data_IF_060495548033
#
_entry.id   IF_060495548033
#
_cell.length_a   1.000
_cell.length_b   1.000
_cell.length_c   1.000
_cell.angle_alpha   90.00
_cell.angle_beta   90.00
_cell.angle_gamma   90.00
#
_symmetry.space_group_name_H-M   'P 1'
#
loop_
_entity.id
_entity.type
_entity.pdbx_description
1 polymer ?
#
# COMPACT_ATOMS: atom_id res chain seq x y z
N UNK A 1 21.59 -4.39 3.90
CA UNK A 1 20.56 -3.34 4.11
C UNK A 1 19.84 -3.35 5.34
N UNK A 2 19.55 -2.83 5.98
CA UNK A 2 18.28 -2.30 7.53
C UNK A 2 16.92 -2.98 7.07
N UNK A 3 16.67 -4.67 7.65
CA UNK A 3 15.25 -5.44 7.71
C UNK A 3 14.02 -4.22 8.23
N UNK A 4 13.31 -3.78 6.99
CA UNK A 4 11.93 -2.64 7.45
C UNK A 4 10.59 -3.96 7.82
N UNK A 5 10.93 -4.87 7.44
CA UNK A 5 9.54 -5.51 7.32
C UNK A 5 10.13 -7.39 7.92
N UNK A 6 10.24 -7.78 8.74
CA UNK A 6 10.13 -8.94 9.43
C UNK A 6 8.34 -9.81 9.86
N UNK A 7 8.53 -10.79 9.45
CA UNK A 7 7.12 -11.56 9.26
C UNK A 7 7.64 -12.84 9.98
N UNK A 8 7.58 -13.32 11.32
CA UNK A 8 7.75 -14.36 11.67
C UNK A 8 6.61 -15.30 11.98
N UNK A 9 6.33 -16.57 11.18
CA UNK A 9 6.12 -17.89 11.41
C UNK A 9 4.67 -17.21 11.77
N UNK A 10 3.73 -16.14 10.90
CA UNK A 10 2.51 -15.72 10.92
C UNK A 10 1.41 -17.00 10.87
N UNK A 11 0.31 -17.30 11.55
CA UNK A 11 -0.67 -17.86 11.06
C UNK A 11 -2.19 -17.24 11.22
N UNK A 12 -3.05 -17.96 10.25
CA UNK A 12 -4.22 -16.65 10.21
C UNK A 12 -5.27 -18.09 9.94
N UNK A 13 -6.55 -17.82 10.95
CA UNK A 13 -7.43 -18.92 11.01
C UNK A 13 -8.67 -18.03 10.97
N UNK A 14 -9.90 -18.91 10.16
CA UNK A 14 -11.01 -18.02 10.32
C UNK A 14 -12.21 -19.16 10.59
N UNK A 15 -13.12 -19.07 11.40
CA UNK A 15 -14.01 -19.93 11.68
C UNK A 15 -14.26 -20.37 13.13
N UNK A 16 -14.99 -21.07 13.12
CA UNK A 16 -15.10 -21.94 14.21
C UNK A 16 -14.47 -23.32 14.80
N UNK A 17 -14.17 -24.00 16.01
CA UNK A 17 -13.68 -25.50 15.86
C UNK A 17 -14.26 -26.84 14.99
N UNK A 18 -15.46 -26.39 14.42
CA UNK A 18 -15.86 -27.47 13.27
C UNK A 18 -15.92 -26.77 12.06
N UNK A 19 -15.40 -25.66 11.53
CA UNK A 19 -15.28 -25.20 10.56
C UNK A 19 -14.13 -24.06 10.23
N UNK A 20 -12.56 -24.81 10.72
CA UNK A 20 -11.32 -23.56 10.70
C UNK A 20 -11.00 -23.58 9.40
N UNK A 21 -10.65 -22.44 8.56
CA UNK A 21 -10.15 -22.34 7.54
C UNK A 21 -8.78 -21.69 7.62
N UNK A 22 -7.98 -22.42 7.42
CA UNK A 22 -6.35 -21.74 7.02
C UNK A 22 -6.00 -20.64 6.23
N UNK A 23 -6.09 -19.58 6.50
CA UNK A 23 -5.73 -19.22 5.43
C UNK A 23 -4.31 -18.48 4.73
N UNK A 24 -3.59 -18.51 6.53
CA UNK A 24 -1.86 -18.41 6.18
C UNK A 24 -1.44 -19.61 7.58
N UNK A 25 -0.47 -20.07 7.19
CA UNK A 25 0.06 -21.43 7.91
C UNK A 25 1.70 -21.26 7.95
N UNK A 26 2.11 -20.65 8.72
CA UNK A 26 3.63 -20.79 9.60
C UNK A 26 4.05 -19.86 8.25
N UNK A 27 4.46 -18.58 7.60
CA UNK A 27 4.48 -17.81 7.07
C UNK A 27 5.77 -16.88 7.85
N UNK A 28 7.15 -16.69 7.14
CA UNK A 28 8.24 -16.50 7.34
C UNK A 28 8.31 -15.78 6.20
N UNK A 29 9.08 -14.50 6.39
CA UNK A 29 10.29 -13.68 5.38
C UNK A 29 10.56 -12.51 6.07
N UNK A 30 11.61 -11.69 5.68
CA UNK A 30 12.13 -10.65 5.72
C UNK A 30 11.78 -9.31 4.42
N UNK A 31 12.16 -8.03 4.44
CA UNK A 31 11.70 -6.94 3.48
C UNK A 31 13.03 -6.21 3.86
N UNK A 32 13.78 -5.71 3.14
CA UNK A 32 14.88 -4.55 3.32
C UNK A 32 14.70 -3.52 2.88
N UNK A 33 14.81 -2.29 3.41
CA UNK A 33 14.59 -0.92 2.98
C UNK A 33 15.05 -0.68 1.68
N UNK A 34 14.05 0.08 1.19
CA UNK A 34 14.44 0.29 -0.20
C UNK A 34 14.00 -0.70 -1.52
N UNK A 35 13.60 -1.76 -0.67
CA UNK A 35 13.40 -3.55 -1.63
C UNK A 35 11.72 -3.12 -2.24
N UNK A 36 11.85 -3.78 -3.37
CA UNK A 36 10.40 -4.08 -4.30
C UNK A 36 10.33 -5.76 -4.35
N UNK A 37 9.04 -6.08 -3.27
CA UNK A 37 8.69 -7.67 -3.22
C UNK A 37 7.68 -7.49 -3.98
N UNK A 38 7.75 -8.47 -4.82
CA UNK A 38 6.45 -8.99 -5.08
C UNK A 38 5.72 -10.86 -4.71
N UNK A 39 4.46 -10.69 -3.87
CA UNK A 39 3.95 -12.23 -3.65
C UNK A 39 3.57 -12.67 -4.54
N UNK A 40 3.54 -13.75 -4.94
CA UNK A 40 2.97 -13.95 -6.23
C UNK A 40 1.91 -15.50 -5.38
N UNK A 41 0.42 -15.60 -6.40
CA UNK A 41 0.08 -17.02 -6.01
C UNK A 41 -1.54 -16.91 -6.39
N UNK A 42 -2.28 -18.21 -6.25
CA UNK A 42 -3.25 -18.06 -7.01
C UNK A 42 -4.51 -17.15 -6.19
N UNK A 43 -5.59 -16.99 -6.98
CA UNK A 43 -6.65 -16.46 -5.78
C UNK A 43 -7.19 -17.47 -5.11
N UNK A 44 -7.62 -16.71 -4.03
CA UNK A 44 -7.80 -18.02 -2.68
C UNK A 44 -6.65 -18.35 -1.74
N UNK A 45 -5.35 -17.83 -2.38
CA UNK A 45 -4.11 -18.78 -1.30
C UNK A 45 -3.70 -17.71 -0.38
N UNK A 46 -4.34 -16.81 0.48
CA UNK A 46 -4.31 -15.68 1.66
C UNK A 46 -3.07 -14.67 1.23
N UNK A 47 -3.35 -14.35 0.26
CA UNK A 47 -2.40 -12.90 -0.10
C UNK A 47 -2.99 -11.60 0.27
N UNK A 48 -4.40 -11.48 -0.17
CA UNK A 48 -4.98 -9.95 0.64
C UNK A 48 -5.17 -10.29 2.26
N UNK A 49 -5.31 -11.51 2.59
CA UNK A 49 -4.87 -11.85 4.22
C UNK A 49 -3.72 -11.41 4.60
N UNK A 50 -2.77 -11.97 4.06
CA UNK A 50 -1.54 -11.06 4.27
C UNK A 50 -0.94 -9.72 4.33
N UNK A 51 -1.53 -9.33 3.57
CA UNK A 51 -1.55 -7.62 3.99
C UNK A 51 -2.30 -7.20 4.40
N UNK A 52 -3.22 -7.31 4.80
CA UNK A 52 -4.64 -7.25 5.95
C UNK A 52 -3.72 -7.46 7.44
N UNK A 53 -2.71 -8.44 7.85
CA UNK A 53 -2.15 -8.96 8.81
C UNK A 53 -0.93 -7.63 8.92
N UNK A 54 -0.30 -7.60 8.27
CA UNK A 54 0.61 -6.76 8.02
C UNK A 54 0.31 -5.00 8.03
N UNK A 55 -0.64 -4.79 7.74
CA UNK A 55 -1.69 -3.70 7.52
C UNK A 55 -2.06 -3.25 8.78
N UNK A 56 -2.36 -4.35 9.82
CA UNK A 56 -2.93 -4.24 11.24
C UNK A 56 -4.54 -3.74 10.91
N UNK A 57 -4.83 -4.18 9.97
CA UNK A 57 -6.46 -4.48 9.55
C UNK A 57 -7.09 -5.46 10.13
N UNK A 58 -6.28 -6.58 9.83
CA UNK A 58 -6.93 -7.57 10.76
C UNK A 58 -5.68 -8.35 11.93
N UNK A 59 -6.10 -9.22 12.15
CA UNK A 59 -4.85 -9.65 13.68
C UNK A 59 -4.08 -10.97 12.87
N UNK A 60 -3.14 -11.24 13.31
CA UNK A 60 -2.58 -12.80 13.04
C UNK A 60 -2.86 -13.41 14.59
N UNK A 61 -3.38 -15.47 14.01
CA UNK A 61 -4.01 -15.55 14.77
C UNK A 61 -2.51 -16.52 15.91
N UNK A 62 -1.55 -16.60 15.25
CA UNK A 62 -0.33 -16.40 16.47
C UNK A 62 1.02 -16.12 14.90
N UNK A 63 2.36 -15.78 15.53
CA UNK A 63 3.42 -15.74 15.34
C UNK A 63 3.32 -13.77 15.43
N UNK A 64 4.71 -13.30 14.73
CA UNK A 64 4.80 -12.36 15.13
C UNK A 64 4.71 -11.39 13.70
N UNK A 65 4.68 -9.95 14.02
CA UNK A 65 4.89 -9.15 12.68
C UNK A 65 5.68 -7.66 13.20
N UNK A 66 6.79 -7.57 12.69
CA UNK A 66 7.86 -6.67 12.85
C UNK A 66 7.74 -5.03 12.12
N UNK A 67 7.21 -3.86 12.39
CA UNK A 67 8.08 -3.17 11.37
C UNK A 67 9.23 -2.29 12.19
N UNK A 68 10.42 -2.35 11.52
CA UNK A 68 11.91 -2.02 12.04
C UNK A 68 11.44 -3.00 13.51
N UNK A 69 12.22 -2.55 14.44
CA UNK A 69 12.44 -3.11 16.00
C UNK A 69 10.58 -3.20 16.48
N UNK A 70 9.45 -2.56 16.14
CA UNK A 70 8.22 -2.14 16.44
C UNK A 70 7.56 -3.70 16.36
N UNK A 71 7.23 -4.36 17.48
CA UNK A 71 6.01 -5.99 17.45
C UNK A 71 4.82 -5.26 16.82
N UNK A 72 4.48 -5.11 15.83
CA UNK A 72 3.01 -4.44 15.32
C UNK A 72 1.77 -5.08 15.40
N UNK A 73 1.99 -7.04 16.21
CA UNK A 73 0.88 -7.68 16.06
C UNK A 73 0.44 -7.22 17.82
N UNK A 74 1.11 -6.65 18.63
CA UNK A 74 0.78 -6.25 19.89
C UNK A 74 0.46 -4.59 20.13
N UNK A 75 0.16 -4.01 18.76
CA UNK A 75 -0.27 -2.47 18.99
C UNK A 75 -1.93 -2.31 19.90
N UNK A 76 -1.60 -1.70 20.60
CA UNK A 76 -2.79 -1.40 21.04
C UNK A 76 -4.09 -0.69 20.27
N UNK A 77 -5.44 -1.31 20.15
CA UNK A 77 -6.47 -1.00 19.72
C UNK A 77 -6.63 0.75 19.21
N UNK A 78 -6.34 1.50 20.47
CA UNK A 78 -6.28 2.82 20.18
C UNK A 78 -4.96 3.16 19.36
N UNK A 79 -4.06 2.87 19.54
CA UNK A 79 -2.93 3.32 18.57
C UNK A 79 -3.14 3.11 17.05
N UNK A 80 -3.59 1.76 16.42
CA UNK A 80 -3.17 1.58 15.42
C UNK A 80 -3.77 2.37 14.18
N UNK A 81 -4.97 3.02 14.23
CA UNK A 81 -5.06 4.10 13.17
C UNK A 81 -3.62 5.15 13.00
N UNK A 82 -3.14 5.58 14.23
CA UNK A 82 -1.79 6.36 14.44
C UNK A 82 -0.95 5.58 13.51
N UNK A 83 -0.32 4.47 14.18
CA UNK A 83 0.59 3.45 13.14
C UNK A 83 0.34 3.39 12.14
N UNK A 84 -0.96 3.20 11.64
CA UNK A 84 -1.16 3.00 10.09
C UNK A 84 -0.80 4.23 9.10
N UNK A 85 -1.72 5.38 9.80
CA UNK A 85 -1.41 6.76 9.31
C UNK A 85 0.01 6.85 8.78
N UNK A 86 0.75 7.13 10.16
CA UNK A 86 2.52 7.51 10.45
C UNK A 86 3.41 7.01 9.45
N UNK A 87 3.05 5.10 9.36
CA UNK A 87 4.07 4.28 9.19
C UNK A 87 3.56 3.41 7.35
N UNK A 88 2.43 3.53 6.96
CA UNK A 88 1.61 2.90 5.81
C UNK A 88 1.78 4.05 4.55
N UNK A 89 1.82 3.07 3.76
CA UNK A 89 0.92 3.63 2.26
C UNK A 89 0.31 2.45 1.92
N UNK A 90 -0.72 3.09 1.11
CA UNK A 90 -1.38 1.98 0.49
C UNK A 90 -2.28 1.97 -0.65
N UNK A 91 -1.81 0.94 -2.01
CA UNK A 91 -2.09 1.08 -2.77
C UNK A 91 -3.50 -0.23 -3.10
N UNK A 92 -4.66 0.09 -3.77
CA UNK A 92 -5.63 -1.04 -3.76
C UNK A 92 -5.68 -1.09 -5.13
N UNK A 93 -6.23 -2.35 -5.84
CA UNK A 93 -7.33 -2.43 -7.07
C UNK A 93 -7.68 -1.67 -7.50
N UNK A 94 -9.01 -0.91 -6.45
CA UNK A 94 -10.31 -0.04 -7.04
C UNK A 94 -9.74 1.07 -6.37
N UNK A 95 -8.17 1.65 -6.65
CA UNK A 95 -8.04 3.00 -6.48
C UNK A 95 -8.54 4.00 -4.81
N UNK A 96 -9.79 3.58 -4.45
CA UNK A 96 -10.21 3.80 -3.13
C UNK A 96 -10.30 5.58 -3.27
N UNK A 97 -10.46 5.99 -4.43
CA UNK A 97 -10.21 7.83 -4.38
C UNK A 97 -11.46 8.05 -3.37
N UNK A 98 -11.98 9.31 -2.85
CA UNK A 98 -12.95 10.00 -2.58
C UNK A 98 -13.87 11.01 -3.68
N UNK A 99 -15.04 10.57 -4.18
CA UNK A 99 -15.30 10.77 -5.42
C UNK A 99 -16.13 12.53 -5.23
N UNK A 100 -16.18 12.95 -3.90
CA UNK A 100 -16.36 14.30 -3.26
C UNK A 100 -14.66 14.95 -3.19
N UNK A 101 -13.49 14.51 -3.37
CA UNK A 101 -12.56 15.53 -3.37
C UNK A 101 -11.70 14.97 -4.74
N UNK A 102 -11.02 16.34 -5.07
CA UNK A 102 -10.20 16.48 -6.28
C UNK A 102 -9.21 15.80 -6.03
N UNK A 103 -8.66 15.59 -7.47
CA UNK A 103 -7.30 14.73 -7.17
C UNK A 103 -6.22 15.40 -5.84
N UNK A 104 -5.67 16.45 -5.90
CA UNK A 104 -5.37 17.42 -5.31
C UNK A 104 -5.65 16.97 -3.28
N UNK A 105 -6.98 17.20 -3.19
CA UNK A 105 -7.69 16.90 -1.79
C UNK A 105 -7.26 15.11 -1.65
N UNK A 106 -7.72 14.50 -2.43
CA UNK A 106 -7.63 13.03 -2.47
C UNK A 106 -5.52 12.59 -1.63
N UNK A 107 -4.60 13.38 -2.71
CA UNK A 107 -3.14 13.30 -2.48
C UNK A 107 -3.14 13.85 -1.10
N UNK A 108 -3.54 15.14 -0.94
CA UNK A 108 -3.39 15.70 0.56
C UNK A 108 -3.88 15.31 1.63
N UNK A 109 -5.11 14.90 1.59
CA UNK A 109 -5.66 14.15 2.88
C UNK A 109 -5.05 13.63 3.84
N UNK A 110 -4.03 12.23 3.88
CA UNK A 110 -2.81 12.40 5.08
C UNK A 110 -2.64 13.14 5.55
N UNK A 111 -1.90 14.31 4.35
CA UNK A 111 -1.23 15.25 5.47
C UNK A 111 -1.97 16.31 6.31
N UNK A 112 -3.04 16.62 5.84
CA UNK A 112 -3.86 17.02 6.15
C UNK A 112 -4.72 16.48 7.96
N UNK A 113 -4.53 15.37 7.75
CA UNK A 113 -5.28 14.53 8.91
C UNK A 113 -3.77 14.47 9.69
N UNK A 114 -2.55 14.15 9.42
CA UNK A 114 -1.64 14.62 10.12
C UNK A 114 -1.04 16.05 10.70
N UNK A 115 -2.07 17.16 10.40
CA UNK A 115 -2.02 18.34 10.78
C UNK A 115 -0.47 19.32 10.33
N UNK A 116 -0.27 18.65 9.23
CA UNK A 116 0.86 19.66 8.53
C UNK A 116 0.78 20.82 8.26
N UNK A 117 0.91 21.69 7.89
CA UNK A 117 0.66 23.31 7.78
C UNK A 117 0.60 23.49 5.97
N UNK A 118 -0.99 24.17 5.70
CA UNK A 118 -1.11 24.18 4.28
C UNK A 118 -0.45 24.41 3.20
N UNK A 119 0.55 25.33 3.19
CA UNK A 119 1.51 25.58 2.37
C UNK A 119 2.81 24.56 2.40
N UNK A 120 2.88 23.65 3.38
CA UNK A 120 3.86 22.31 3.27
C UNK A 120 2.97 21.41 2.50
N UNK A 121 1.66 21.04 2.52
CA UNK A 121 1.16 19.77 1.89
C UNK A 121 1.25 20.62 0.70
N UNK A 122 0.64 21.77 0.24
CA UNK A 122 0.63 22.39 -1.27
C UNK A 122 2.14 22.31 -1.62
N UNK A 123 2.84 22.23 -1.27
CA UNK A 123 3.97 21.97 -1.86
C UNK A 123 4.81 20.42 -2.13
N UNK A 124 4.03 19.49 -1.10
CA UNK A 124 4.43 17.70 -0.74
C UNK A 124 3.57 17.96 -2.49
N UNK A 125 2.46 18.06 -2.36
CA UNK A 125 1.24 17.66 -3.47
C UNK A 125 1.92 18.00 -4.59
N UNK A 126 2.23 19.44 -4.74
CA UNK A 126 2.64 19.31 -6.50
C UNK A 126 4.00 18.30 -6.79
N UNK A 127 4.66 18.63 -5.57
CA UNK A 127 6.28 17.64 -5.67
C UNK A 127 5.74 16.08 -6.11
N UNK A 128 4.88 15.90 -5.39
CA UNK A 128 4.63 14.62 -6.13
C UNK A 128 3.63 13.52 -7.31
N UNK A 129 2.64 15.01 -7.33
CA UNK A 129 1.89 15.10 -8.47
C UNK A 129 2.59 15.34 -9.69
N UNK A 130 4.09 16.28 -9.97
CA UNK A 130 5.12 15.80 -10.85
C UNK A 130 5.67 14.71 -11.11
N UNK A 131 6.05 14.34 -10.13
CA UNK A 131 7.00 13.00 -9.79
C UNK A 131 6.00 11.85 -10.85
N UNK A 132 4.54 12.06 -10.26
CA UNK A 132 3.91 11.09 -11.47
C UNK A 132 3.14 11.38 -12.38
N UNK A 133 3.14 12.30 -12.99
CA UNK A 133 2.82 13.42 -14.32
C UNK A 133 1.12 13.57 -13.95
N UNK A 134 0.67 13.83 -12.86
CA UNK A 134 -0.70 14.18 -12.80
C UNK A 134 -0.84 15.60 -12.30
N UNK A 135 0.25 16.37 -12.42
CA UNK A 135 -0.20 17.72 -12.39
C UNK A 135 -1.42 18.89 -12.92
N UNK A 136 -1.05 18.28 -14.52
CA UNK A 136 -2.47 18.57 -15.05
C UNK A 136 -4.08 18.59 -14.68
N UNK A 137 -4.11 17.42 -13.34
CA UNK A 137 -5.52 17.20 -13.64
C UNK A 137 -5.78 17.18 -11.84
N UNK A 138 -4.59 18.09 -11.41
CA UNK A 138 -4.92 18.00 -9.87
C UNK A 138 -6.40 18.99 -8.97
N UNK A 139 -7.36 19.74 -10.33
CA UNK A 139 -7.87 20.20 -10.22
C UNK A 139 -9.43 19.30 -10.40
N UNK A 140 -9.06 18.35 -11.14
CA UNK A 140 -10.28 17.41 -11.56
C UNK A 140 -10.28 16.59 -9.79
N UNK A 141 -11.44 15.91 -10.49
CA UNK A 141 -12.56 14.78 -9.57
C UNK A 141 -12.71 13.92 -10.39
N UNK A 142 -11.90 12.69 -9.23
CA UNK A 142 -11.93 11.36 -9.52
C UNK A 142 -12.84 10.74 -10.87
N UNK A 143 -13.74 11.45 -10.69
CA UNK A 143 -14.94 10.83 -12.29
C UNK A 143 -14.29 11.67 -13.75
N UNK A 144 -13.83 12.85 -13.47
CA UNK A 144 -12.87 13.23 -14.63
C UNK A 144 -11.76 12.54 -15.56
N UNK A 145 -11.40 11.88 -14.40
CA UNK A 145 -9.87 11.12 -15.14
C UNK A 145 -10.12 9.52 -15.64
N UNK A 146 -9.15 9.49 -16.52
CA UNK A 146 -8.50 7.87 -16.69
C UNK A 146 -8.27 6.98 -15.71
N UNK A 147 -8.57 5.56 -15.71
CA UNK A 147 -8.23 4.75 -14.66
C UNK A 147 -6.68 4.75 -14.23
N UNK A 148 -5.97 4.70 -15.25
CA UNK A 148 -4.55 5.49 -15.22
C UNK A 148 -4.22 6.28 -14.48
N UNK A 149 -4.92 7.63 -14.42
CA UNK A 149 -4.63 8.45 -13.60
C UNK A 149 -5.23 8.67 -12.31
N UNK A 150 -6.30 7.61 -12.01
CA UNK A 150 -6.91 7.53 -10.60
C UNK A 150 -5.92 7.09 -10.08
N UNK A 151 -4.95 6.18 -10.99
CA UNK A 151 -3.92 4.74 -10.25
C UNK A 151 -2.95 5.68 -9.66
N UNK A 152 -2.24 7.28 -10.58
CA UNK A 152 -1.63 7.71 -10.17
C UNK A 152 -1.41 8.05 -8.97
N UNK A 153 -2.80 8.52 -9.35
CA UNK A 153 -3.34 9.56 -7.82
C UNK A 153 -3.49 8.64 -6.14
N UNK A 154 -3.67 7.54 -6.61
CA UNK A 154 -3.69 6.42 -5.77
C UNK A 154 -2.41 6.34 -5.02
N UNK A 155 -1.01 6.28 -6.51
CA UNK A 155 0.02 6.25 -5.84
C UNK A 155 0.98 7.53 -4.93
N UNK A 156 0.45 8.42 -5.66
CA UNK A 156 0.75 10.06 -4.59
C UNK A 156 0.28 10.04 -4.07
N UNK A 157 -0.73 9.75 -3.15
CA UNK A 157 -1.59 9.65 -2.09
C UNK A 157 -0.83 8.65 -1.07
N UNK A 158 -0.63 7.28 -1.50
CA UNK A 158 0.08 6.51 -0.59
C UNK A 158 1.80 6.79 -0.56
N UNK A 159 2.14 7.49 -1.16
CA UNK A 159 3.56 8.03 -1.05
C UNK A 159 3.97 9.54 -0.48
N UNK A 160 2.78 10.57 -0.23
CA UNK A 160 2.76 11.57 0.06
C UNK A 160 3.42 11.70 1.28
N UNK A 161 3.33 10.90 2.27
CA UNK A 161 3.29 10.91 3.94
C UNK A 161 4.93 10.33 3.93
N UNK A 162 5.24 9.84 3.38
CA UNK A 162 6.92 9.30 3.06
C UNK A 162 6.96 8.01 4.10
N UNK A 163 6.09 6.80 3.51
CA UNK A 163 5.34 6.13 4.44
C UNK A 163 6.79 5.18 4.80
N UNK A 164 7.02 4.23 5.43
CA UNK A 164 8.22 2.92 5.77
C UNK A 164 8.21 2.31 4.62
N UNK A 165 6.76 1.64 4.38
CA UNK A 165 6.76 0.73 3.49
C UNK A 165 4.92 0.93 2.71
N UNK A 166 4.94 0.89 1.47
CA UNK A 166 3.80 1.00 0.70
C UNK A 166 3.22 -0.92 0.38
N UNK A 167 2.03 -0.75 0.40
CA UNK A 167 1.43 -1.77 -0.04
C UNK A 167 0.37 -2.15 -0.60
N UNK A 168 0.97 -2.93 -1.60
CA UNK A 168 0.09 -2.91 -3.01
C UNK A 168 -1.27 -4.07 -3.08
N UNK A 169 -2.13 -4.15 -3.06
CA UNK A 169 -3.35 -5.53 -3.01
C UNK A 169 -3.53 -5.52 -4.41
N UNK A 170 -2.92 -6.38 -5.29
CA UNK A 170 -3.77 -6.62 -6.75
C UNK A 170 -3.39 -5.21 -7.79
N UNK A 171 -2.90 -4.16 -7.54
CA UNK A 171 -3.01 -3.13 -7.94
C UNK A 171 -3.22 -2.70 -9.43
N UNK A 172 -2.61 -3.91 -10.26
CA UNK A 172 -3.17 -3.94 -11.65
C UNK A 172 -4.55 -4.43 -12.42
N UNK A 173 -5.03 -5.30 -11.10
CA UNK A 173 -6.46 -6.30 -11.71
C UNK A 173 -7.83 -5.41 -12.09
N UNK A 174 -7.75 -4.16 -11.91
CA UNK A 174 -8.80 -3.38 -12.67
C UNK A 174 -8.18 -2.78 -13.96
N UNK A 175 -6.94 -2.67 -14.21
CA UNK A 175 -6.33 -2.54 -15.33
C UNK A 175 -6.18 -2.84 -16.76
N UNK A 176 -6.63 -1.66 -17.55
CA UNK A 176 -5.91 -2.73 -18.88
C UNK A 176 -4.95 -2.93 -18.73
N UNK A 177 -3.97 -3.60 -20.15
CA UNK A 177 -2.68 -3.98 -20.25
C UNK A 177 -1.07 -2.70 -20.30
N UNK A 178 -1.72 -1.61 -20.61
CA UNK A 178 -1.64 -0.46 -21.20
C UNK A 178 -1.40 0.36 -20.15
N UNK A 179 -2.29 0.50 -18.82
CA UNK A 179 -2.89 0.99 -17.95
C UNK A 179 -1.90 0.65 -16.51
N UNK A 180 -1.64 -1.11 -16.23
CA UNK A 180 -1.00 -1.75 -15.91
C UNK A 180 0.35 -1.57 -16.18
N UNK A 181 0.94 -1.77 -17.20
CA UNK A 181 2.07 -1.18 -17.93
C UNK A 181 2.91 0.16 -17.28
N UNK A 182 2.17 0.46 -17.28
CA UNK A 182 2.15 2.63 -17.03
C UNK A 182 2.38 2.41 -14.94
N UNK A 183 1.34 1.60 -14.43
CA UNK A 183 1.19 1.61 -13.01
C UNK A 183 2.77 0.77 -12.74
N UNK A 184 3.04 -0.42 -12.78
CA UNK A 184 4.03 -1.28 -12.58
C UNK A 184 5.81 -0.16 -12.88
N UNK A 185 5.53 0.35 -13.54
CA UNK A 185 6.89 1.81 -13.77
C UNK A 185 6.31 2.95 -12.84
N UNK A 186 5.43 2.90 -12.70
CA UNK A 186 5.33 4.11 -11.56
C UNK A 186 5.74 3.08 -10.54
N UNK A 187 5.47 2.50 -9.96
CA UNK A 187 6.01 1.44 -8.49
C UNK A 187 7.55 1.55 -8.53
N UNK A 188 7.93 0.84 -9.84
CA UNK A 188 9.57 0.54 -10.18
C UNK A 188 10.21 2.00 -10.07
N UNK A 189 9.71 2.98 -10.38
CA UNK A 189 10.29 4.56 -10.17
C UNK A 189 10.09 5.03 -8.97
N UNK A 190 9.17 4.71 -8.47
CA UNK A 190 9.43 5.28 -6.63
C UNK A 190 9.89 4.12 -5.96
N UNK A 191 10.52 3.23 -6.27
CA UNK A 191 11.50 2.24 -5.62
C UNK A 191 12.77 2.79 -6.08
N UNK A 192 12.71 2.66 -7.20
CA UNK A 192 14.48 3.09 -7.78
C UNK A 192 14.64 4.84 -7.58
N UNK A 193 14.07 5.63 -7.68
CA UNK A 193 14.14 6.88 -7.81
C UNK A 193 13.53 7.49 -6.38
N UNK A 194 12.81 6.98 -5.59
CA UNK A 194 12.19 7.80 -4.35
C UNK A 194 12.43 6.33 -3.56
N UNK A 195 13.42 5.43 -3.25
CA UNK A 195 13.81 4.36 -2.56
C UNK A 195 12.56 4.35 -1.72
N UNK A 196 11.51 4.27 -2.21
CA UNK A 196 10.33 3.29 -1.18
C UNK A 196 10.39 2.34 -1.21
N UNK A 197 10.01 1.60 0.16
CA UNK A 197 10.08 -0.22 -0.07
C UNK A 197 8.26 -0.34 -0.31
N UNK A 198 8.50 -1.34 -1.31
CA UNK A 198 7.21 -1.66 -1.95
C UNK A 198 7.22 -3.14 -1.79
N UNK A 199 5.81 -3.27 -0.96
CA UNK A 199 5.35 -4.90 -0.77
C UNK A 199 3.87 -5.12 -1.70
N UNK A 200 4.10 -5.95 -3.07
CA UNK A 200 2.75 -5.87 -3.48
C UNK A 200 2.29 -7.38 -3.70
N UNK A 201 1.14 -7.96 -3.56
CA UNK A 201 0.62 -8.83 -3.88
C UNK A 201 -0.06 -8.99 -5.25
N UNK A 202 0.05 -10.14 -6.02
CA UNK A 202 -0.64 -10.44 -7.25
C UNK A 202 -0.45 -12.01 -7.50
N UNK A 203 -1.72 -12.08 -8.35
CA UNK A 203 -1.59 -13.32 -8.96
C UNK A 203 -1.58 -13.07 -10.94
N UNK A 204 -1.24 -12.17 -11.09
CA UNK A 204 -0.47 -11.93 -12.46
C UNK A 204 1.08 -12.20 -12.72
N UNK A 205 1.45 -12.86 -13.53
CA UNK A 205 2.71 -12.69 -14.05
C UNK A 205 3.30 -12.02 -14.13
N UNK A 206 2.57 -11.07 -14.91
CA UNK A 206 3.79 -9.68 -15.39
C UNK A 206 3.74 -8.86 -14.39
N UNK A 207 2.79 -8.68 -13.73
CA UNK A 207 3.35 -8.03 -12.37
C UNK A 207 4.57 -8.50 -11.28
N UNK A 208 4.52 -9.84 -11.82
CA UNK A 208 5.25 -10.22 -10.86
C UNK A 208 7.10 -10.38 -11.36
N UNK A 209 6.99 -9.72 -12.64
CA UNK A 209 8.19 -9.49 -13.33
C UNK A 209 8.94 -8.51 -13.02
N UNK A 210 8.57 -7.46 -12.26
CA UNK A 210 8.88 -6.11 -12.32
C UNK A 210 9.42 -6.23 -10.99
#
# INVERSE_FOLDING_TARGET
MEKILRVDKIQKYYGNKDNLTKAIDGISFDVEEGEFIGIMGASGSGKTTLLNCISTIDTVSSGHIYLEEQDITEIKEENIAKFRRDNLGFIFQDFNLLDTLTIEENIALILTINKIPEKDIDNKVKEFAKKLGIEDILNKYPYQVSGGQKQRCASARAIVNSPKIILADEPTGALDSKSAKQLLETLENMNSKLKATILMVTHDPLSASY
#
